data_IF_180366597795
#
_entry.id   IF_180366597795
#
_cell.length_a   1.000
_cell.length_b   1.000
_cell.length_c   1.000
_cell.angle_alpha   90.00
_cell.angle_beta   90.00
_cell.angle_gamma   90.00
#
_symmetry.space_group_name_H-M   'P 1'
#
loop_
_entity.id
_entity.type
_entity.pdbx_description
1 polymer ?
#
# COMPACT_ATOMS: atom_id res chain seq x y z
N UNK A 1 14.60 3.14 15.03
CA UNK A 1 12.94 3.91 14.77
C UNK A 1 12.83 3.64 13.17
N UNK A 2 11.71 3.45 12.98
CA UNK A 2 11.44 3.20 11.26
C UNK A 2 11.57 4.94 10.46
N UNK A 3 12.04 5.31 9.32
CA UNK A 3 12.30 6.36 8.32
C UNK A 3 11.16 6.52 7.53
N UNK A 4 10.50 7.19 8.36
CA UNK A 4 8.69 7.28 7.67
C UNK A 4 8.71 7.96 6.18
N UNK A 5 10.05 9.21 6.49
CA UNK A 5 10.43 9.92 5.32
C UNK A 5 10.82 8.73 3.56
N UNK A 6 11.70 8.01 3.95
CA UNK A 6 12.27 6.85 3.17
C UNK A 6 10.81 6.23 2.73
N UNK A 7 10.05 5.81 3.50
CA UNK A 7 9.07 4.67 3.58
C UNK A 7 7.93 5.43 2.66
N UNK A 8 7.48 6.57 2.55
CA UNK A 8 6.71 7.23 2.30
C UNK A 8 7.14 7.48 0.53
N UNK A 9 8.45 8.26 0.65
CA UNK A 9 9.41 7.87 -0.37
C UNK A 9 9.06 6.77 -1.80
N UNK A 10 9.00 5.50 -0.69
CA UNK A 10 8.56 4.04 -1.63
C UNK A 10 7.61 3.91 -1.84
N UNK A 11 6.35 4.61 -1.13
CA UNK A 11 4.75 4.41 -1.61
C UNK A 11 4.69 5.17 -2.89
N UNK A 12 5.18 6.17 -2.87
CA UNK A 12 5.20 7.41 -4.00
C UNK A 12 5.47 7.20 -4.94
N UNK A 13 6.47 6.32 -5.34
CA UNK A 13 7.26 5.76 -6.28
C UNK A 13 6.49 4.38 -6.85
N UNK A 14 5.89 3.57 -6.33
CA UNK A 14 4.90 2.51 -6.59
C UNK A 14 4.07 3.47 -7.21
N UNK A 15 2.75 1.83 -8.11
CA UNK A 15 2.27 2.88 -8.94
C UNK A 15 0.92 2.53 -8.08
N UNK A 16 0.34 3.88 -7.81
CA UNK A 16 -0.90 4.14 -7.57
C UNK A 16 -2.13 3.13 -7.43
N UNK A 17 -2.92 2.78 -6.48
CA UNK A 17 -4.41 2.19 -6.79
C UNK A 17 -5.75 2.83 -7.67
N UNK A 18 -6.59 2.69 -7.91
CA UNK A 18 -6.97 1.29 -6.58
C UNK A 18 -6.67 -0.04 -7.21
N UNK A 19 -5.95 -0.81 -6.08
CA UNK A 19 -5.79 -2.20 -6.36
C UNK A 19 -6.89 -3.25 -5.95
N UNK A 20 -6.40 -4.31 -6.43
CA UNK A 20 -7.92 -5.25 -5.98
C UNK A 20 -7.24 -6.66 -6.20
N UNK A 21 -7.60 -7.81 -5.11
CA UNK A 21 -7.98 -8.79 -5.35
C UNK A 21 -8.20 -9.54 -6.26
N UNK A 22 -7.88 -10.21 -7.28
CA UNK A 22 -8.85 -11.63 -8.01
C UNK A 22 -8.07 -12.96 -7.97
N UNK A 23 -9.04 -13.64 -8.31
CA UNK A 23 -8.87 -14.93 -8.88
C UNK A 23 -9.49 -15.54 -10.18
N UNK A 24 -8.57 -15.53 -11.03
CA UNK A 24 -8.94 -15.81 -12.64
C UNK A 24 -8.61 -17.18 -12.95
N UNK A 25 -9.10 -17.72 -13.66
CA UNK A 25 -9.07 -19.18 -13.85
C UNK A 25 -7.83 -19.64 -14.80
N UNK A 26 -7.04 -18.64 -14.90
CA UNK A 26 -5.77 -18.90 -15.91
C UNK A 26 -4.42 -18.66 -15.09
N UNK A 27 -4.68 -17.81 -14.19
CA UNK A 27 -3.45 -17.30 -13.52
C UNK A 27 -3.81 -17.28 -12.26
N UNK A 28 -4.49 -17.94 -11.53
CA UNK A 28 -4.90 -18.18 -10.14
C UNK A 28 -5.03 -16.90 -9.25
N UNK A 29 -4.50 -16.58 -7.89
CA UNK A 29 -4.80 -15.34 -6.86
C UNK A 29 -3.98 -14.38 -7.65
N UNK A 30 -4.11 -12.86 -7.90
CA UNK A 30 -3.53 -11.99 -8.25
C UNK A 30 -4.30 -10.77 -7.18
N UNK A 31 -2.78 -9.79 -7.48
CA UNK A 31 -3.32 -8.02 -7.70
C UNK A 31 -3.73 -7.70 -8.86
N UNK A 32 -4.69 -6.84 -9.13
CA UNK A 32 -5.02 -6.67 -10.17
C UNK A 32 -5.32 -4.86 -9.91
N UNK A 33 -4.73 -4.07 -10.97
CA UNK A 33 -5.12 -2.73 -11.26
C UNK A 33 -6.22 -2.80 -12.46
N UNK A 34 -7.61 -1.37 -12.11
CA UNK A 34 -8.33 -1.41 -13.01
C UNK A 34 -8.00 -0.51 -14.03
N UNK A 35 -6.60 -0.92 -14.77
CA UNK A 35 -6.46 -0.31 -16.16
C UNK A 35 -7.21 -0.16 -17.37
N UNK A 36 -7.47 -0.01 -18.32
CA UNK A 36 -8.38 0.44 -19.38
C UNK A 36 -6.69 0.49 -20.03
N UNK A 37 -6.45 -0.78 -21.20
CA UNK A 37 -5.57 -0.21 -22.32
C UNK A 37 -6.15 -0.06 -23.58
N UNK A 38 -5.08 0.37 -24.34
CA UNK A 38 -5.69 1.37 -25.92
C UNK A 38 -6.99 0.32 -26.22
N UNK A 39 -7.05 -0.92 -26.14
CA UNK A 39 -7.70 -2.20 -26.67
C UNK A 39 -8.82 -2.67 -26.02
N UNK A 40 -9.32 -1.98 -25.02
CA UNK A 40 -10.01 -1.92 -24.02
C UNK A 40 -10.46 -3.01 -23.31
N UNK A 41 -9.06 -3.77 -23.29
CA UNK A 41 -8.59 -4.70 -21.89
C UNK A 41 -8.24 -4.46 -21.03
N UNK A 42 -8.99 -4.89 -19.90
CA UNK A 42 -8.12 -4.54 -18.71
C UNK A 42 -7.05 -5.47 -17.85
N UNK A 43 -6.08 -5.23 -17.41
CA UNK A 43 -5.34 -5.80 -16.08
C UNK A 43 -3.94 -5.71 -16.18
N UNK A 44 -3.51 -4.76 -15.77
CA UNK A 44 -1.90 -5.41 -15.20
C UNK A 44 -1.89 -5.89 -13.87
N UNK A 45 -1.92 -7.22 -13.93
CA UNK A 45 -1.73 -8.18 -12.51
C UNK A 45 -0.37 -8.23 -12.20
N UNK A 46 0.17 -8.59 -10.82
CA UNK A 46 1.16 -9.25 -10.21
C UNK A 46 0.44 -10.64 -9.80
N UNK A 47 1.57 -11.19 -10.73
CA UNK A 47 0.75 -12.79 -10.45
C UNK A 47 1.77 -13.07 -9.15
N UNK A 48 1.17 -13.96 -8.21
CA UNK A 48 1.83 -14.58 -6.51
C UNK A 48 1.61 -15.93 -6.99
N UNK A 49 2.38 -16.92 -8.00
CA UNK A 49 2.66 -17.83 -8.62
C UNK A 49 3.09 -18.94 -7.86
N UNK A 50 2.19 -19.77 -7.62
CA UNK A 50 2.41 -21.41 -7.14
C UNK A 50 3.16 -22.07 -5.69
N UNK A 51 4.30 -21.20 -5.41
CA UNK A 51 5.35 -21.89 -4.77
C UNK A 51 5.22 -21.13 -3.00
N UNK A 52 4.41 -20.31 -2.30
CA UNK A 52 3.27 -19.77 -1.63
C UNK A 52 2.57 -20.83 -0.57
N UNK A 53 2.74 -21.19 0.43
CA UNK A 53 1.95 -22.04 1.22
C UNK A 53 0.76 -21.52 1.07
N UNK A 54 0.03 -22.29 0.31
CA UNK A 54 -1.99 -21.47 0.19
C UNK A 54 -2.50 -21.59 1.25
N UNK A 55 -1.91 -21.15 2.28
CA UNK A 55 -2.95 -21.03 3.86
C UNK A 55 -3.13 -19.36 3.72
N UNK A 56 -4.08 -19.38 3.46
CA UNK A 56 -4.70 -17.86 3.93
C UNK A 56 -3.97 -16.77 2.21
N UNK A 57 -4.15 -17.42 1.53
CA UNK A 57 -3.54 -16.21 0.20
C UNK A 57 -4.62 -15.18 0.17
N UNK A 58 -5.63 -15.04 -0.09
CA UNK A 58 -6.98 -14.43 -0.15
C UNK A 58 -6.37 -13.07 0.85
N UNK A 59 -6.36 -13.55 2.30
CA UNK A 59 -6.57 -12.47 3.66
C UNK A 59 -4.90 -11.72 3.13
N UNK A 60 -3.94 -12.92 2.65
CA UNK A 60 -2.55 -12.35 2.62
C UNK A 60 -2.57 -10.80 1.54
N UNK A 61 -3.43 -11.47 -0.09
CA UNK A 61 -3.67 -10.34 -1.04
C UNK A 61 -4.92 -9.16 -0.23
N UNK A 62 -5.06 -9.55 0.30
CA UNK A 62 -6.24 -8.27 0.50
C UNK A 62 -5.64 -7.51 2.13
N UNK A 63 -4.77 -7.66 2.38
CA UNK A 63 -4.07 -7.17 3.24
C UNK A 63 -2.80 -6.86 2.70
N UNK A 64 -2.42 -6.91 1.66
CA UNK A 64 -1.77 -6.28 0.68
C UNK A 64 -2.11 -5.05 -0.29
N UNK A 65 -3.13 -5.12 -0.53
CA UNK A 65 -4.23 -4.42 -1.14
C UNK A 65 -4.40 -2.98 -0.34
N UNK A 66 -5.27 -3.36 0.95
CA UNK A 66 -5.29 -2.45 2.11
C UNK A 66 -3.93 -1.67 2.74
N UNK A 67 -2.96 -2.03 2.87
CA UNK A 67 -1.86 -1.89 3.08
C UNK A 67 -0.97 -0.81 1.75
N UNK A 68 -1.08 -0.95 0.55
CA UNK A 68 -0.87 -0.40 -0.33
C UNK A 68 -1.97 1.23 -0.09
N UNK A 69 -2.66 0.96 0.17
CA UNK A 69 -3.98 2.36 0.01
C UNK A 69 -3.48 2.98 1.14
N UNK A 70 -3.65 2.40 2.32
CA UNK A 70 -3.76 3.01 3.70
C UNK A 70 -2.48 3.22 4.48
N UNK A 71 -1.24 2.41 3.86
CA UNK A 71 0.15 3.07 4.93
C UNK A 71 0.79 4.16 4.41
N UNK A 72 0.53 4.60 3.05
CA UNK A 72 1.10 6.28 2.51
C UNK A 72 0.42 6.96 3.41
N UNK A 73 -1.04 6.83 3.54
CA UNK A 73 -1.48 7.81 4.52
C UNK A 73 -1.33 7.65 6.09
N UNK A 74 -1.18 6.50 6.79
CA UNK A 74 -0.81 6.13 8.09
C UNK A 74 0.33 7.06 8.34
N UNK A 75 1.24 6.97 7.30
CA UNK A 75 3.33 8.11 7.66
C UNK A 75 2.42 8.73 7.57
N UNK A 76 1.66 9.46 6.38
CA UNK A 76 1.32 11.21 6.51
C UNK A 76 0.88 11.39 7.95
N UNK A 77 -0.37 11.02 8.49
CA UNK A 77 -0.62 10.76 9.79
C UNK A 77 0.26 10.86 10.63
N UNK A 78 1.35 9.59 11.07
CA UNK A 78 1.95 9.70 11.75
C UNK A 78 3.20 10.74 12.18
N UNK A 79 3.83 11.77 10.55
CA UNK A 79 4.53 12.58 10.48
C UNK A 79 4.01 13.99 10.61
N UNK A 80 2.82 13.97 10.45
CA UNK A 80 2.27 15.08 10.81
C UNK A 80 2.15 14.97 12.83
N UNK A 81 1.89 14.48 13.33
CA UNK A 81 1.85 13.67 14.90
C UNK A 81 3.52 14.46 15.20
N UNK A 82 4.06 13.55 14.83
CA UNK A 82 5.38 13.94 15.55
C UNK A 82 5.90 15.62 15.10
N UNK A 83 5.50 15.87 13.81
CA UNK A 83 5.79 17.44 13.81
C UNK A 83 4.81 18.29 15.11
N UNK A 84 3.44 17.92 15.14
CA UNK A 84 2.91 18.57 16.25
C UNK A 84 3.35 18.22 17.61
N UNK A 85 3.77 17.26 17.85
CA UNK A 85 4.04 16.59 19.29
C UNK A 85 5.65 17.84 19.96
N UNK A 86 6.59 18.15 18.76
CA UNK A 86 7.19 18.41 19.16
C UNK A 86 7.03 20.28 19.09
N UNK A 87 6.39 20.84 18.54
CA UNK A 87 5.83 22.29 18.31
C UNK A 87 5.48 22.34 19.61
N UNK A 88 4.27 21.43 20.07
CA UNK A 88 3.59 21.71 21.55
C UNK A 88 4.73 21.68 22.70
N UNK A 89 5.23 20.77 22.60
CA UNK A 89 6.88 20.41 23.79
C UNK A 89 7.58 21.60 23.48
N UNK A 90 7.85 22.06 22.59
CA UNK A 90 8.63 23.64 22.43
C UNK A 90 7.92 24.84 23.06
N UNK A 91 7.16 24.91 22.77
CA UNK A 91 5.81 26.35 23.28
C UNK A 91 5.88 25.53 24.94
N UNK A 92 5.63 24.73 25.13
CA UNK A 92 5.67 24.37 26.90
C UNK A 92 6.86 24.80 27.27
N UNK A 93 7.80 24.57 26.93
CA UNK A 93 9.51 24.49 27.28
C UNK A 93 9.94 26.37 27.61
N UNK A 94 8.86 26.96 26.33
CA UNK A 94 8.94 28.61 26.70
C UNK A 94 7.96 29.09 27.59
N UNK A 95 7.42 28.23 28.52
CA UNK A 95 6.01 28.98 29.14
C UNK A 95 6.61 28.75 30.76
#
# INVERSE_FOLDING_TARGET
>A
MRDFKKDLELCEKAIPGPWKYANTANMGHVLQMPYINIHGQKVMAIVLKEWTPLENIKDNLEFIVQAREGWPEAIKRVMELESEVKRLKAEKEEL
#
